data_IF_271315556579
#
_entry.id   IF_271315556579
#
_cell.length_a   1.000
_cell.length_b   1.000
_cell.length_c   1.000
_cell.angle_alpha   90.00
_cell.angle_beta   90.00
_cell.angle_gamma   90.00
#
_symmetry.space_group_name_H-M   'P 1'
#
loop_
_entity.id
_entity.type
_entity.pdbx_description
1 polymer ?
#
# COMPACT_ATOMS: atom_id res chain seq x y z
N UNK A 1 31.99 -19.30 -11.20
CA UNK A 1 30.95 -19.04 -12.01
C UNK A 1 30.65 -17.53 -11.22
N UNK A 2 30.94 -16.26 -11.19
CA UNK A 2 30.19 -15.16 -10.52
C UNK A 2 29.26 -14.59 -11.85
N UNK A 3 28.29 -14.11 -10.99
CA UNK A 3 27.04 -14.24 -12.14
C UNK A 3 27.24 -12.23 -12.08
N UNK A 4 27.21 -12.23 -13.11
CA UNK A 4 27.50 -10.46 -13.45
C UNK A 4 25.89 -10.47 -13.00
N UNK A 5 25.67 -9.46 -11.67
CA UNK A 5 24.59 -8.53 -11.88
C UNK A 5 24.73 -7.41 -12.17
N UNK A 6 24.09 -7.80 -13.52
CA UNK A 6 23.64 -6.74 -14.36
C UNK A 6 23.65 -5.49 -13.74
N UNK A 7 24.07 -3.83 -13.78
CA UNK A 7 23.73 -2.76 -13.73
C UNK A 7 22.55 -2.40 -14.81
N UNK A 8 21.83 -1.72 -14.43
CA UNK A 8 20.66 -1.91 -15.64
C UNK A 8 21.34 -1.00 -16.52
N UNK A 9 21.12 -1.04 -17.77
CA UNK A 9 21.37 -0.08 -18.67
C UNK A 9 21.03 1.36 -18.60
N UNK A 10 22.03 2.34 -19.32
CA UNK A 10 21.18 3.97 -19.11
C UNK A 10 19.83 3.89 -20.19
N UNK A 11 19.58 3.27 -21.07
CA UNK A 11 18.52 2.90 -22.24
C UNK A 11 17.24 2.12 -21.51
N UNK A 12 17.58 1.35 -20.62
CA UNK A 12 16.70 0.25 -19.78
C UNK A 12 16.01 1.52 -18.30
N UNK A 13 17.00 2.52 -17.79
CA UNK A 13 16.53 3.57 -16.92
C UNK A 13 15.66 4.66 -17.65
N UNK A 14 16.03 4.96 -18.57
CA UNK A 14 15.61 5.49 -19.70
C UNK A 14 13.92 5.30 -19.88
N UNK A 15 13.68 4.25 -20.72
CA UNK A 15 12.63 3.16 -20.63
C UNK A 15 11.69 3.10 -19.49
N UNK A 16 12.22 3.31 -18.39
CA UNK A 16 11.48 2.71 -16.88
C UNK A 16 10.70 4.72 -16.75
N UNK A 17 11.33 5.37 -16.88
CA UNK A 17 11.27 6.38 -16.46
C UNK A 17 9.82 7.20 -17.72
N UNK A 18 10.15 7.03 -19.04
CA UNK A 18 9.44 7.34 -19.74
C UNK A 18 7.89 5.94 -19.79
N UNK A 19 7.68 5.15 -19.48
CA UNK A 19 6.93 3.93 -19.20
C UNK A 19 6.10 5.35 -18.09
N UNK A 20 6.79 5.26 -16.68
CA UNK A 20 5.82 5.99 -15.46
C UNK A 20 5.37 7.33 -16.53
N UNK A 21 5.59 8.48 -16.99
CA UNK A 21 5.31 9.25 -17.23
C UNK A 21 4.03 9.24 -18.46
N UNK A 22 3.85 8.58 -19.45
CA UNK A 22 3.19 7.82 -20.20
C UNK A 22 2.22 7.06 -19.37
N UNK A 23 2.17 6.41 -18.23
CA UNK A 23 1.05 6.14 -17.63
C UNK A 23 0.66 7.30 -16.65
N UNK A 24 1.09 8.09 -16.31
CA UNK A 24 0.94 9.17 -15.53
C UNK A 24 -0.23 9.92 -16.17
N UNK A 25 0.42 10.15 -17.55
CA UNK A 25 -0.61 11.36 -18.42
C UNK A 25 -1.76 10.89 -19.18
N UNK A 26 -2.39 9.34 -18.43
CA UNK A 26 -3.49 9.30 -18.79
C UNK A 26 -5.29 9.84 -17.73
N UNK A 27 -4.66 10.78 -17.52
CA UNK A 27 -6.53 11.37 -17.52
C UNK A 27 -7.14 12.57 -18.20
N UNK A 28 -7.34 11.89 -19.63
CA UNK A 28 -8.00 13.93 -19.94
C UNK A 28 -9.34 13.84 -19.21
N UNK A 29 -9.87 14.73 -18.98
CA UNK A 29 -10.52 15.05 -18.15
C UNK A 29 -12.28 15.05 -19.18
N UNK A 30 -13.00 14.08 -19.11
CA UNK A 30 -13.98 13.82 -20.26
C UNK A 30 -14.65 15.14 -19.93
N UNK A 31 -15.27 15.73 -20.91
CA UNK A 31 -16.24 17.15 -20.66
C UNK A 31 -17.93 16.27 -20.24
N UNK A 32 -18.15 16.03 -18.97
CA UNK A 32 -19.22 15.85 -18.86
C UNK A 32 -20.66 17.00 -20.02
N UNK A 33 -21.52 16.08 -20.09
CA UNK A 33 -22.99 16.20 -20.55
C UNK A 33 -23.88 17.47 -19.81
N UNK A 34 -23.76 18.78 -20.21
CA UNK A 34 -24.03 19.56 -19.69
C UNK A 34 -25.95 19.21 -19.66
N UNK A 35 -26.57 19.17 -18.67
CA UNK A 35 -26.95 18.68 -17.58
C UNK A 35 -27.80 20.59 -17.08
N UNK A 36 -28.63 21.23 -17.31
CA UNK A 36 -29.07 22.43 -16.87
C UNK A 36 -29.43 22.43 -15.33
N UNK A 37 -28.32 22.62 -14.14
CA UNK A 37 -28.15 22.80 -13.23
C UNK A 37 -29.47 23.84 -12.34
N UNK A 38 -30.46 22.92 -11.78
CA UNK A 38 -31.32 24.37 -10.99
C UNK A 38 -30.09 24.99 -10.10
N UNK A 39 -29.81 26.17 -10.01
CA UNK A 39 -29.38 27.37 -9.32
C UNK A 39 -29.08 26.84 -7.63
N UNK A 40 -28.63 26.15 -6.90
CA UNK A 40 -28.46 25.93 -5.93
C UNK A 40 -27.49 26.78 -5.19
N UNK A 41 -27.74 27.72 -4.56
CA UNK A 41 -26.96 28.83 -3.63
C UNK A 41 -26.73 27.75 -2.55
N UNK A 42 -25.68 27.65 -2.99
CA UNK A 42 -24.76 27.03 -1.93
C UNK A 42 -24.88 27.86 -0.60
N UNK A 43 -25.08 28.14 0.64
CA UNK A 43 -25.12 28.14 1.58
C UNK A 43 -23.41 27.75 1.92
N UNK A 44 -22.35 28.23 2.72
CA UNK A 44 -21.33 28.06 2.87
C UNK A 44 -22.35 27.05 4.69
N UNK A 45 -21.27 25.87 3.77
CA UNK A 45 -20.91 24.86 5.57
C UNK A 45 -20.53 25.84 6.61
N UNK A 46 -21.87 25.98 7.88
CA UNK A 46 -20.81 26.67 8.96
C UNK A 46 -20.01 25.93 9.79
N UNK A 47 -20.11 24.34 8.90
CA UNK A 47 -19.20 23.27 9.83
C UNK A 47 -17.38 23.30 9.44
N UNK A 48 -17.23 24.27 8.27
CA UNK A 48 -15.83 24.07 7.97
C UNK A 48 -15.28 25.39 8.44
N UNK A 49 -14.33 24.60 9.93
CA UNK A 49 -13.11 25.75 10.75
C UNK A 49 -12.12 26.30 9.56
N UNK A 50 -11.89 27.27 9.06
CA UNK A 50 -10.49 27.84 8.38
C UNK A 50 -9.78 28.25 9.33
N UNK A 51 -8.67 27.54 9.57
CA UNK A 51 -7.32 27.68 9.84
C UNK A 51 -6.79 28.35 9.17
N UNK A 52 -6.67 29.43 9.63
CA UNK A 52 -6.22 30.15 8.92
C UNK A 52 -5.72 31.39 10.18
N UNK A 53 -5.29 31.24 11.34
CA UNK A 53 -5.08 32.15 11.91
C UNK A 53 -4.13 30.79 12.50
N UNK A 54 -2.85 31.43 12.08
CA UNK A 54 -1.44 31.06 12.57
C UNK A 54 -1.26 31.26 14.43
N UNK A 55 -1.15 29.93 14.93
CA UNK A 55 -0.99 29.72 16.08
C UNK A 55 0.45 30.61 16.91
N UNK A 56 0.85 32.19 17.16
CA UNK A 56 1.87 32.37 17.38
C UNK A 56 2.64 31.36 18.73
N UNK A 57 4.00 30.48 18.36
CA UNK A 57 4.22 29.53 19.64
C UNK A 57 4.42 31.12 20.82
N UNK A 58 3.84 30.82 21.83
CA UNK A 58 3.86 31.46 23.04
C UNK A 58 5.04 31.20 23.79
N UNK A 59 5.40 32.53 23.89
CA UNK A 59 6.82 32.12 24.78
C UNK A 59 6.69 30.99 25.39
N UNK A 60 7.84 30.30 25.71
CA UNK A 60 7.76 28.82 27.02
C UNK A 60 7.25 29.20 28.20
N UNK A 61 6.45 28.99 28.82
CA UNK A 61 5.78 28.86 30.01
C UNK A 61 7.30 28.21 30.29
N UNK A 62 8.17 29.08 31.28
CA UNK A 62 9.27 27.87 31.92
C UNK A 62 8.73 27.35 33.21
N UNK A 63 7.91 27.64 33.41
CA UNK A 63 7.10 26.58 34.49
C UNK A 63 6.20 25.64 34.24
N UNK A 64 5.60 25.11 32.82
CA UNK A 64 5.07 24.21 32.61
C UNK A 64 6.14 22.86 32.60
N UNK A 65 5.43 21.78 33.82
CA UNK A 65 6.57 20.87 33.73
C UNK A 65 5.98 20.24 32.43
N UNK A 66 7.31 19.33 32.05
CA UNK A 66 7.26 18.21 31.16
C UNK A 66 6.57 17.64 30.67
N UNK A 67 5.53 17.06 29.75
CA UNK A 67 4.38 17.08 29.11
C UNK A 67 4.84 14.59 29.33
N UNK A 68 5.90 14.74 29.17
CA UNK A 68 6.67 13.39 29.52
C UNK A 68 6.96 13.71 30.50
N UNK A 69 6.79 12.28 31.54
CA UNK A 69 8.33 12.53 32.05
C UNK A 69 9.70 11.81 31.70
N UNK A 70 10.79 12.13 32.60
CA UNK A 70 11.53 11.38 32.43
C UNK A 70 11.57 10.01 32.22
N UNK A 71 10.58 9.06 33.06
CA UNK A 71 10.90 7.84 32.82
C UNK A 71 9.87 7.40 30.99
N UNK A 72 9.06 8.36 30.51
CA UNK A 72 8.34 8.08 29.40
C UNK A 72 9.26 8.25 28.33
N UNK A 73 10.22 9.79 28.97
CA UNK A 73 11.11 9.89 27.81
C UNK A 73 12.41 8.45 27.18
N UNK A 74 12.66 7.85 28.72
CA UNK A 74 13.39 6.67 28.62
C UNK A 74 12.99 5.39 27.64
N UNK A 75 11.62 5.25 28.28
CA UNK A 75 11.14 4.34 26.93
C UNK A 75 11.19 4.85 25.92
N UNK A 76 10.44 6.03 25.47
CA UNK A 76 10.08 5.92 24.36
C UNK A 76 11.64 6.16 23.25
N UNK A 77 12.77 6.18 24.07
CA UNK A 77 13.90 5.90 23.61
C UNK A 77 14.43 4.53 23.40
N UNK A 78 13.93 3.84 24.11
CA UNK A 78 14.45 2.41 24.18
C UNK A 78 13.86 1.87 23.15
N UNK A 79 12.29 2.21 23.30
CA UNK A 79 11.55 1.63 22.00
C UNK A 79 12.20 1.91 20.64
N UNK A 80 12.31 3.07 20.72
CA UNK A 80 12.75 3.99 19.50
C UNK A 80 14.36 3.17 18.94
N UNK A 81 15.44 2.55 20.09
CA UNK A 81 16.71 2.37 19.67
C UNK A 81 16.16 0.76 19.34
N UNK A 82 15.07 -0.12 19.55
CA UNK A 82 15.38 -1.34 18.78
C UNK A 82 14.67 -1.40 17.84
N UNK A 83 14.04 0.01 17.80
CA UNK A 83 13.47 -0.11 15.97
C UNK A 83 14.21 0.51 15.16
N UNK A 84 15.76 1.27 15.37
CA UNK A 84 16.65 1.50 14.85
C UNK A 84 17.01 0.46 14.40
N UNK A 85 17.83 -0.34 15.42
CA UNK A 85 18.38 -1.98 14.86
C UNK A 85 17.48 -2.90 14.35
N UNK A 86 16.84 -2.65 14.38
CA UNK A 86 15.32 -3.63 13.08
C UNK A 86 15.90 -2.73 11.94
N UNK A 87 15.90 -2.01 11.70
CA UNK A 87 15.94 -1.10 10.23
C UNK A 87 17.83 -0.47 9.91
N UNK A 88 18.38 -1.30 10.67
CA UNK A 88 19.71 -1.08 10.13
C UNK A 88 20.35 -1.47 8.79
N UNK A 89 20.38 -0.67 7.55
CA UNK A 89 20.39 -1.18 6.23
C UNK A 89 21.76 -2.26 6.14
N UNK A 90 21.53 -4.06 6.04
CA UNK A 90 22.20 -4.32 6.17
C UNK A 90 22.22 -6.26 6.22
N UNK A 91 21.35 -5.76 6.80
CA UNK A 91 20.78 -7.36 7.65
C UNK A 91 19.33 -7.47 6.61
N UNK A 92 19.61 -8.63 5.05
CA UNK A 92 18.19 -9.00 4.92
C UNK A 92 17.67 -9.33 6.37
N UNK A 93 16.32 -9.30 6.73
CA UNK A 93 15.59 -9.98 7.39
C UNK A 93 15.78 -11.97 6.95
N UNK A 94 16.53 -12.09 7.84
CA UNK A 94 16.05 -13.94 7.73
C UNK A 94 14.78 -14.23 7.46
N UNK A 95 13.65 -14.31 6.53
CA UNK A 95 12.61 -14.67 6.15
C UNK A 95 13.30 -16.58 6.13
N UNK A 96 13.26 -17.07 7.33
CA UNK A 96 14.09 -18.66 7.83
C UNK A 96 13.20 -17.85 9.09
N UNK A 97 12.00 -19.04 8.98
CA UNK A 97 10.86 -19.22 9.74
C UNK A 97 10.36 -18.03 10.90
N UNK A 98 10.18 -17.07 10.04
CA UNK A 98 8.91 -15.93 11.10
C UNK A 98 7.58 -15.80 11.12
N UNK A 99 7.09 -17.34 10.43
CA UNK A 99 6.24 -17.89 10.64
C UNK A 99 5.93 -18.96 11.41
N UNK A 100 6.88 -19.53 12.84
CA UNK A 100 6.46 -19.98 13.72
C UNK A 100 5.95 -19.09 15.04
N UNK A 101 6.35 -17.88 15.15
CA UNK A 101 6.06 -17.46 16.35
C UNK A 101 5.98 -15.81 16.19
N UNK A 102 5.17 -15.10 14.85
CA UNK A 102 4.07 -13.96 14.46
C UNK A 102 3.33 -14.00 14.53
N UNK A 103 2.38 -13.20 14.21
CA UNK A 103 0.63 -12.85 13.53
C UNK A 103 0.68 -13.41 12.72
N UNK A 104 1.54 -13.61 11.86
CA UNK A 104 1.28 -14.05 10.22
C UNK A 104 1.20 -15.68 10.24
N UNK A 105 1.56 -16.43 11.17
CA UNK A 105 1.46 -17.51 11.56
C UNK A 105 -0.23 -17.62 11.82
N UNK A 106 -0.71 -16.96 12.94
CA UNK A 106 -1.74 -17.03 13.86
C UNK A 106 -2.95 -17.00 12.66
N UNK A 107 -2.63 -15.31 11.71
CA UNK A 107 -3.92 -15.13 10.54
C UNK A 107 -3.95 -16.10 9.93
N UNK A 108 -2.75 -16.78 9.32
CA UNK A 108 -2.10 -18.07 8.50
C UNK A 108 -3.96 -19.44 8.69
N UNK A 109 -3.38 -19.37 9.74
CA UNK A 109 -4.39 -20.74 10.43
C UNK A 109 -5.71 -20.55 10.98
N UNK A 110 -5.99 -18.97 10.59
CA UNK A 110 -6.99 -18.23 10.94
C UNK A 110 -7.86 -18.27 9.20
N UNK A 111 -7.18 -17.91 8.50
CA UNK A 111 -7.81 -17.66 7.43
C UNK A 111 -7.86 -18.98 6.15
N UNK A 112 -7.06 -19.88 6.66
CA UNK A 112 -6.62 -21.82 5.92
C UNK A 112 -8.13 -22.15 5.97
N UNK A 113 -9.25 -22.22 7.21
CA UNK A 113 -10.20 -22.87 6.27
C UNK A 113 -11.23 -21.90 5.73
N UNK A 114 -10.84 -20.77 5.71
CA UNK A 114 -11.74 -19.83 4.72
C UNK A 114 -11.66 -20.20 3.51
N UNK A 115 -10.64 -20.13 3.16
CA UNK A 115 -9.79 -19.89 1.63
C UNK A 115 -10.17 -21.44 1.26
N UNK A 116 -9.83 -22.79 2.08
CA UNK A 116 -10.35 -24.03 1.72
C UNK A 116 -11.78 -23.99 1.21
N UNK A 117 -12.62 -23.49 2.05
CA UNK A 117 -13.97 -23.54 1.77
C UNK A 117 -14.52 -22.76 0.63
N UNK A 118 -13.97 -21.41 0.50
CA UNK A 118 -13.82 -20.53 -0.33
C UNK A 118 -13.72 -21.72 -2.19
N UNK A 119 -12.63 -22.03 -2.14
CA UNK A 119 -11.63 -22.50 -3.07
C UNK A 119 -12.84 -23.96 -3.63
N UNK A 120 -13.37 -24.83 -2.39
CA UNK A 120 -14.26 -25.72 -2.97
C UNK A 120 -15.45 -25.86 -3.22
N UNK A 121 -16.22 -24.22 -3.56
CA UNK A 121 -16.74 -24.15 -4.11
C UNK A 121 -16.99 -23.12 -5.04
N UNK A 122 -15.53 -22.46 -5.09
CA UNK A 122 -15.82 -21.40 -6.84
C UNK A 122 -14.51 -22.40 -7.48
N UNK A 123 -14.14 -23.38 -7.36
CA UNK A 123 -12.90 -23.93 -8.02
C UNK A 123 -13.25 -24.65 -8.97
N UNK A 124 -14.07 -25.76 -9.11
CA UNK A 124 -14.82 -26.13 -10.14
C UNK A 124 -15.48 -25.63 -11.20
N UNK A 125 -16.53 -24.19 -10.83
CA UNK A 125 -16.43 -23.36 -12.05
C UNK A 125 -15.20 -22.46 -12.86
N UNK A 126 -14.31 -22.49 -12.36
CA UNK A 126 -12.83 -21.67 -12.69
C UNK A 126 -12.36 -22.65 -13.39
N UNK A 127 -12.31 -23.80 -13.17
CA UNK A 127 -11.44 -24.74 -14.18
C UNK A 127 -12.26 -25.57 -14.96
N UNK A 128 -13.75 -25.55 -14.69
CA UNK A 128 -14.68 -25.86 -16.43
C UNK A 128 -14.71 -24.59 -17.56
N UNK A 129 -14.59 -23.13 -17.00
CA UNK A 129 -14.46 -22.20 -17.58
C UNK A 129 -13.11 -22.08 -18.72
N UNK A 130 -11.73 -22.34 -17.75
CA UNK A 130 -10.86 -22.56 -18.80
C UNK A 130 -10.64 -23.89 -19.07
N UNK A 131 -11.35 -25.23 -19.15
CA UNK A 131 -11.11 -26.32 -19.43
C UNK A 131 -11.71 -26.47 -20.86
N UNK A 132 -12.87 -25.20 -20.89
CA UNK A 132 -13.73 -25.57 -22.00
C UNK A 132 -12.94 -24.32 -23.24
N UNK A 133 -12.26 -22.81 -22.50
CA UNK A 133 -11.49 -22.29 -23.47
C UNK A 133 -10.15 -23.28 -23.81
N UNK A 134 -9.85 -24.46 -23.42
CA UNK A 134 -8.55 -24.93 -23.53
C UNK A 134 -9.05 -25.55 -24.90
N UNK A 135 -10.18 -26.17 -24.75
CA UNK A 135 -10.74 -27.28 -25.51
C UNK A 135 -10.86 -26.40 -26.86
N UNK A 136 -11.72 -25.60 -26.81
CA UNK A 136 -12.16 -24.52 -27.84
C UNK A 136 -10.93 -24.19 -28.82
N UNK A 137 -9.41 -23.77 -28.25
CA UNK A 137 -8.04 -23.59 -28.69
C UNK A 137 -7.79 -25.30 -28.98
N UNK A 138 -8.14 -25.98 -28.50
CA UNK A 138 -7.38 -27.40 -29.31
C UNK A 138 -8.25 -27.68 -30.76
N UNK A 139 -9.19 -27.27 -30.51
CA UNK A 139 -10.26 -27.85 -31.66
C UNK A 139 -10.39 -26.97 -32.33
N UNK A 140 -10.58 -25.74 -32.65
CA UNK A 140 -10.22 -24.56 -33.90
C UNK A 140 -8.61 -25.13 -34.19
N UNK A 141 -7.65 -25.17 -33.83
CA UNK A 141 -6.34 -25.51 -34.28
C UNK A 141 -6.33 -26.56 -35.14
N UNK A 142 -7.33 -27.59 -35.30
CA UNK A 142 -7.41 -28.93 -36.02
C UNK A 142 -8.33 -28.79 -37.43
N UNK A 143 -8.65 -27.63 -37.72
CA UNK A 143 -9.44 -26.87 -39.59
C UNK A 143 -8.80 -26.60 -40.09
#
# INVERSE_FOLDING_TARGET
MTRDIGEPSLEEILASIKKVIAEDGRKPRRPAPSRPAPARQEKPAEDVLELTESVEPSDPLDDEPPLVGRAGEQSMRESLAVLATLTEPGVSPQIVRSGETSLEGMVREMLRPMLAEWLDRNLPDMVEALVAKEIGRITGRKG
#
